data_IF_874061145867
#
_entry.id   IF_874061145867
#
_cell.length_a   1.000
_cell.length_b   1.000
_cell.length_c   1.000
_cell.angle_alpha   90.00
_cell.angle_beta   90.00
_cell.angle_gamma   90.00
#
_symmetry.space_group_name_H-M   'P 1'
#
loop_
_entity.id
_entity.type
_entity.pdbx_description
1 polymer ?
#
# COMPACT_ATOMS: atom_id res chain seq x y z
N UNK A 1 -11.78 -18.08 34.01
CA UNK A 1 -12.89 -17.48 33.43
C UNK A 1 -12.82 -16.77 32.77
N UNK A 2 -12.52 -16.73 31.27
CA UNK A 2 -11.82 -15.83 30.69
C UNK A 2 -13.03 -16.23 29.36
N UNK A 3 -14.26 -15.13 29.19
CA UNK A 3 -14.92 -14.99 28.12
C UNK A 3 -14.16 -14.04 26.97
N UNK A 4 -14.22 -15.10 25.87
CA UNK A 4 -13.86 -14.98 24.57
C UNK A 4 -14.95 -14.08 23.77
N UNK A 5 -14.46 -13.08 23.87
CA UNK A 5 -15.61 -12.36 22.66
C UNK A 5 -15.39 -12.72 20.99
N UNK A 6 -15.94 -13.51 20.64
CA UNK A 6 -16.39 -14.13 19.33
C UNK A 6 -16.40 -12.22 18.35
N UNK A 7 -15.01 -12.25 17.84
CA UNK A 7 -15.18 -11.17 16.88
C UNK A 7 -15.67 -11.50 15.30
N UNK A 8 -16.80 -10.73 14.55
CA UNK A 8 -17.11 -11.23 13.78
C UNK A 8 -16.47 -11.35 12.43
N UNK A 9 -16.27 -12.36 11.65
CA UNK A 9 -15.49 -12.07 10.53
C UNK A 9 -15.82 -11.05 9.41
N UNK A 10 -15.79 -10.03 9.28
CA UNK A 10 -16.06 -9.20 8.39
C UNK A 10 -14.96 -9.66 7.07
N UNK A 11 -15.47 -9.87 6.33
CA UNK A 11 -14.90 -10.57 4.60
C UNK A 11 -14.46 -9.42 3.59
N UNK A 12 -13.43 -9.09 3.57
CA UNK A 12 -12.88 -7.79 2.60
C UNK A 12 -13.59 -8.40 1.04
N UNK A 13 -14.48 -7.94 0.81
CA UNK A 13 -15.35 -7.66 -0.32
C UNK A 13 -14.42 -6.74 -1.53
N UNK A 14 -13.65 -7.81 -2.33
CA UNK A 14 -13.29 -7.03 -3.46
C UNK A 14 -14.68 -6.06 -4.11
N UNK A 15 -14.23 -4.73 -4.09
CA UNK A 15 -15.14 -3.87 -4.79
C UNK A 15 -14.75 -3.99 -6.31
N UNK A 16 -15.64 -4.82 -6.87
CA UNK A 16 -15.15 -4.60 -8.61
C UNK A 16 -16.32 -3.64 -8.87
N UNK A 17 -15.57 -2.18 -9.74
CA UNK A 17 -16.34 -0.91 -10.10
C UNK A 17 -16.84 -1.71 -11.01
N UNK A 18 -18.39 -1.74 -11.86
CA UNK A 18 -19.04 -1.58 -12.82
C UNK A 18 -18.66 -0.09 -13.39
N UNK A 19 -17.99 -0.04 -14.19
CA UNK A 19 -18.15 1.19 -14.78
C UNK A 19 -19.96 1.12 -15.84
N UNK A 20 -20.42 2.42 -15.65
CA UNK A 20 -21.24 2.87 -16.61
C UNK A 20 -21.40 3.35 -17.81
N UNK A 21 -21.22 3.22 -18.66
CA UNK A 21 -21.36 3.91 -20.26
C UNK A 21 -22.44 4.26 -20.52
N UNK A 22 -22.62 6.10 -20.08
CA UNK A 22 -23.62 6.29 -20.60
C UNK A 22 -22.67 7.58 -21.68
N UNK A 23 -23.18 7.37 -23.08
CA UNK A 23 -23.30 7.91 -25.04
C UNK A 23 -24.10 8.94 -24.38
N UNK A 24 -23.71 10.01 -24.58
CA UNK A 24 -24.66 11.19 -24.76
C UNK A 24 -24.13 11.84 -26.04
N UNK A 25 -24.60 11.92 -26.83
CA UNK A 25 -24.90 12.47 -28.54
C UNK A 25 -24.52 13.89 -29.13
N UNK A 26 -23.77 14.26 -30.27
CA UNK A 26 -23.57 15.20 -30.66
C UNK A 26 -24.75 15.82 -30.75
N UNK A 27 -24.25 17.69 -30.54
CA UNK A 27 -25.25 18.40 -31.35
C UNK A 27 -24.44 19.96 -31.91
N UNK A 28 -24.44 19.59 -32.86
CA UNK A 28 -24.17 20.61 -33.99
C UNK A 28 -24.64 21.93 -33.86
N UNK A 29 -24.17 22.98 -33.81
CA UNK A 29 -24.46 24.37 -34.51
C UNK A 29 -24.46 25.91 -33.91
N UNK A 30 -23.59 26.69 -34.73
CA UNK A 30 -24.02 28.43 -35.08
C UNK A 30 -22.80 29.43 -34.58
N UNK A 31 -22.63 29.80 -35.43
CA UNK A 31 -21.25 30.21 -35.98
C UNK A 31 -22.46 32.00 -35.65
N UNK A 32 -21.65 32.79 -35.35
CA UNK A 32 -21.76 34.44 -35.63
C UNK A 32 -20.82 35.30 -35.39
N UNK A 33 -20.17 36.34 -35.50
CA UNK A 33 -19.04 37.37 -35.87
C UNK A 33 -19.96 38.54 -35.02
N UNK A 34 -19.40 39.24 -33.95
CA UNK A 34 -19.61 40.57 -33.94
C UNK A 34 -18.16 41.28 -33.68
N UNK A 35 -17.40 42.08 -34.20
CA UNK A 35 -17.00 43.27 -33.63
C UNK A 35 -17.23 44.29 -32.48
N UNK A 36 -16.58 44.77 -31.37
CA UNK A 36 -16.64 45.68 -30.67
C UNK A 36 -15.39 45.89 -29.51
N UNK A 37 -14.98 46.88 -30.15
CA UNK A 37 -13.68 47.43 -29.33
C UNK A 37 -13.96 48.61 -28.53
N UNK A 38 -13.75 48.47 -27.35
CA UNK A 38 -13.62 49.62 -25.98
C UNK A 38 -12.71 49.11 -25.05
N UNK A 39 -12.10 50.08 -24.25
CA UNK A 39 -11.00 49.92 -23.48
C UNK A 39 -11.82 50.33 -22.55
N UNK A 40 -11.93 49.97 -21.30
CA UNK A 40 -12.39 50.14 -19.70
C UNK A 40 -11.15 49.41 -18.93
N UNK A 41 -11.35 50.63 -17.92
CA UNK A 41 -10.08 50.28 -16.67
C UNK A 41 -10.61 49.46 -15.34
N UNK A 42 -10.47 48.44 -15.44
CA UNK A 42 -11.07 47.49 -14.12
C UNK A 42 -10.34 47.58 -13.35
N UNK A 43 -10.72 48.35 -11.82
CA UNK A 43 -10.03 48.42 -10.73
C UNK A 43 -10.28 47.10 -10.09
N UNK A 44 -8.42 46.52 -9.81
CA UNK A 44 -8.59 45.42 -9.58
C UNK A 44 -9.23 45.48 -7.83
N UNK A 45 -10.27 44.78 -7.58
CA UNK A 45 -10.59 44.23 -6.23
C UNK A 45 -9.72 42.69 -6.10
N UNK A 46 -9.34 42.83 -4.85
CA UNK A 46 -8.90 41.82 -3.92
C UNK A 46 -9.92 40.87 -4.16
N UNK A 47 -9.94 39.74 -4.79
CA UNK A 47 -10.64 38.64 -4.38
C UNK A 47 -9.93 38.23 -3.28
N UNK A 48 -10.33 38.23 -2.24
CA UNK A 48 -10.43 37.36 -0.80
C UNK A 48 -10.53 35.51 -1.18
N UNK A 49 -9.96 35.03 -1.96
CA UNK A 49 -9.78 33.40 -1.82
C UNK A 49 -10.24 32.90 -0.83
N UNK A 50 -11.42 32.52 -0.56
CA UNK A 50 -11.73 32.01 0.74
C UNK A 50 -11.57 30.20 0.18
N UNK A 51 -10.58 29.65 0.76
CA UNK A 51 -10.23 27.64 0.64
C UNK A 51 -11.98 27.27 1.05
N UNK A 52 -12.20 26.22 0.11
CA UNK A 52 -13.39 25.70 0.48
C UNK A 52 -13.34 24.72 1.21
N UNK A 53 -13.74 24.46 2.28
CA UNK A 53 -12.98 23.24 3.61
C UNK A 53 -13.19 21.97 2.86
N UNK A 54 -11.56 21.57 3.12
CA UNK A 54 -11.02 20.12 3.21
C UNK A 54 -12.29 19.18 3.79
N UNK A 55 -12.96 18.26 3.44
CA UNK A 55 -13.87 17.81 3.55
C UNK A 55 -13.16 16.56 3.97
N UNK A 56 -13.41 16.49 5.63
CA UNK A 56 -12.38 15.59 6.53
C UNK A 56 -13.08 14.78 6.76
N UNK A 57 -12.50 12.85 6.26
CA UNK A 57 -13.20 12.22 6.44
C UNK A 57 -13.65 11.87 8.02
N UNK A 58 -14.82 12.13 7.92
CA UNK A 58 -15.58 12.10 9.32
C UNK A 58 -16.06 10.59 9.55
N UNK A 59 -15.54 10.01 10.46
CA UNK A 59 -15.82 8.92 10.84
C UNK A 59 -17.13 8.40 11.19
N UNK A 60 -17.83 7.43 10.71
CA UNK A 60 -19.79 6.74 11.05
C UNK A 60 -19.10 6.91 13.03
N UNK A 61 -20.16 7.65 13.28
CA UNK A 61 -20.52 7.71 14.73
C UNK A 61 -20.30 5.65 15.14
N UNK A 62 -19.74 6.18 16.48
CA UNK A 62 -19.08 5.21 17.41
C UNK A 62 -17.68 4.59 17.03
N UNK A 63 -17.47 4.84 15.71
CA UNK A 63 -16.03 4.45 15.29
C UNK A 63 -14.96 5.15 15.94
N UNK A 64 -13.52 4.50 16.39
CA UNK A 64 -13.06 5.54 17.27
C UNK A 64 -11.91 5.65 16.34
N UNK A 65 -11.27 6.89 15.50
CA UNK A 65 -10.36 6.99 14.65
C UNK A 65 -9.05 6.67 15.39
N UNK A 66 -7.72 6.28 14.85
CA UNK A 66 -6.60 6.00 15.70
C UNK A 66 -6.34 7.88 15.75
N UNK A 67 -5.21 7.87 16.00
CA UNK A 67 -4.36 9.77 16.57
C UNK A 67 -3.98 9.89 15.25
N UNK A 68 -3.73 11.26 14.98
CA UNK A 68 -3.37 11.96 13.44
C UNK A 68 -1.75 11.09 13.85
N UNK A 69 -1.18 10.93 12.40
CA UNK A 69 0.06 11.00 12.22
C UNK A 69 0.93 12.25 12.31
N UNK A 70 1.62 13.06 12.48
CA UNK A 70 2.50 14.56 12.37
C UNK A 70 3.31 14.29 11.86
N UNK A 71 3.58 15.06 10.86
CA UNK A 71 5.07 15.29 9.60
C UNK A 71 5.61 16.33 10.02
N UNK A 72 6.49 16.34 10.55
CA UNK A 72 7.03 17.41 10.54
C UNK A 72 8.17 17.29 9.56
N UNK A 73 8.72 19.29 9.09
CA UNK A 73 9.73 19.01 8.07
C UNK A 73 10.04 21.16 8.57
N UNK A 74 11.26 20.94 8.35
CA UNK A 74 12.18 22.66 8.78
C UNK A 74 11.51 22.44 10.11
N UNK A 75 11.00 23.96 10.47
CA UNK A 75 10.39 24.19 11.54
C UNK A 75 8.72 24.24 11.78
N UNK A 76 8.14 23.73 10.75
CA UNK A 76 6.77 23.01 10.83
C UNK A 76 6.29 21.94 10.88
N UNK A 77 4.74 21.39 10.58
CA UNK A 77 4.59 20.43 11.09
C UNK A 77 2.69 20.33 10.67
N UNK A 78 2.45 19.50 9.81
CA UNK A 78 1.17 19.47 9.51
C UNK A 78 0.82 17.74 10.43
N UNK A 79 -0.54 17.44 10.82
CA UNK A 79 -1.39 16.51 11.31
C UNK A 79 -2.21 15.92 10.16
N UNK A 80 -2.11 14.78 10.31
CA UNK A 80 -2.44 13.68 9.31
C UNK A 80 -3.14 13.33 9.74
N UNK A 81 -4.95 12.48 9.02
CA UNK A 81 -5.72 11.94 9.23
C UNK A 81 -5.57 10.78 8.43
N UNK A 82 -5.93 9.73 9.16
CA UNK A 82 -5.71 8.50 8.00
C UNK A 82 -7.13 8.26 7.28
N UNK A 83 -6.88 7.85 6.27
CA UNK A 83 -7.68 8.23 5.21
C UNK A 83 -8.70 6.81 5.45
N UNK A 84 -7.96 5.44 5.23
CA UNK A 84 -8.38 4.13 5.51
C UNK A 84 -7.44 3.89 7.09
N UNK A 85 -8.41 3.03 7.84
CA UNK A 85 -7.70 2.23 8.81
C UNK A 85 -8.39 1.07 9.37
N UNK A 86 -8.04 -0.05 10.11
CA UNK A 86 -8.81 -0.75 11.11
C UNK A 86 -7.99 -0.31 12.39
N UNK A 87 -8.93 -0.20 13.65
CA UNK A 87 -8.57 0.44 14.75
C UNK A 87 -9.72 -0.08 16.22
N UNK A 88 -9.06 -0.68 16.78
CA UNK A 88 -10.33 -1.19 17.96
C UNK A 88 -11.22 -1.85 16.98
N UNK A 89 -12.23 -1.29 17.54
CA UNK A 89 -13.50 -2.18 17.22
C UNK A 89 -14.09 -1.69 15.63
N UNK A 90 -13.60 -1.06 14.86
CA UNK A 90 -13.96 -1.00 13.68
C UNK A 90 -12.83 -0.98 12.38
N UNK A 91 -13.05 -0.78 11.33
CA UNK A 91 -12.48 -0.63 10.09
C UNK A 91 -13.22 0.51 8.85
N UNK A 92 -12.16 1.32 8.56
CA UNK A 92 -13.05 2.25 7.73
C UNK A 92 -12.19 2.44 6.23
N UNK A 93 -12.78 2.30 5.45
CA UNK A 93 -12.53 2.19 3.94
C UNK A 93 -12.76 3.54 3.30
N UNK A 94 -11.37 4.13 2.94
CA UNK A 94 -11.30 5.89 2.00
C UNK A 94 -10.63 5.80 0.90
N UNK A 95 -10.54 6.82 0.56
CA UNK A 95 -9.11 7.23 -0.66
C UNK A 95 -8.42 8.36 -0.19
N UNK A 96 -7.26 8.23 -0.52
CA UNK A 96 -6.40 9.07 -0.39
C UNK A 96 -6.81 10.19 -0.97
N UNK A 97 -6.35 11.71 -0.24
CA UNK A 97 -7.33 13.35 -0.74
C UNK A 97 -6.46 13.34 -2.17
N UNK A 98 -7.42 13.80 -2.79
CA UNK A 98 -7.32 14.27 -4.30
C UNK A 98 -6.10 15.34 -4.36
N UNK A 99 -5.96 16.03 -3.46
CA UNK A 99 -4.88 17.30 -2.73
C UNK A 99 -4.32 17.05 -1.49
N UNK A 100 -3.31 16.04 -1.69
CA UNK A 100 -2.55 15.94 -0.17
C UNK A 100 -1.63 16.77 0.31
N UNK A 101 -1.62 17.53 1.76
CA UNK A 101 -0.97 18.41 2.33
C UNK A 101 0.16 18.70 1.82
N UNK A 102 1.16 18.97 1.13
CA UNK A 102 2.25 19.46 0.87
C UNK A 102 3.52 20.13 1.76
N UNK A 103 4.37 19.28 2.11
CA UNK A 103 5.51 19.55 3.08
C UNK A 103 6.82 20.21 2.41
N UNK A 104 6.97 20.80 1.11
CA UNK A 104 7.44 21.39 0.46
C UNK A 104 8.67 20.71 -0.09
N UNK A 105 10.00 21.25 -0.03
CA UNK A 105 10.97 20.30 -0.24
C UNK A 105 12.38 20.32 0.90
N UNK A 106 12.08 19.65 2.15
CA UNK A 106 12.92 19.47 3.03
C UNK A 106 13.49 18.09 2.82
N UNK A 107 15.14 18.38 3.18
CA UNK A 107 16.02 17.28 3.01
C UNK A 107 15.47 15.63 3.41
N UNK A 108 15.01 15.64 4.93
CA UNK A 108 13.94 14.53 5.21
C UNK A 108 12.60 15.27 6.02
N UNK A 109 11.68 14.32 6.57
CA UNK A 109 11.01 14.59 7.20
C UNK A 109 10.72 13.43 8.64
N UNK A 110 10.29 13.77 9.37
CA UNK A 110 9.96 13.35 11.05
C UNK A 110 8.60 12.90 10.92
N UNK A 111 8.66 11.57 10.89
CA UNK A 111 7.04 11.08 11.64
C UNK A 111 7.11 11.02 12.58
N UNK A 112 5.72 11.75 13.89
CA UNK A 112 5.48 10.98 14.75
C UNK A 112 4.55 10.66 14.76
N UNK A 113 4.35 9.75 16.21
CA UNK A 113 3.21 9.08 16.07
C UNK A 113 2.93 8.54 17.72
N UNK A 114 1.81 8.94 18.53
CA UNK A 114 1.82 8.93 19.73
C UNK A 114 1.49 8.08 20.77
N UNK A 115 1.25 6.43 19.81
CA UNK A 115 0.61 5.14 20.37
C UNK A 115 2.34 4.06 19.85
N UNK A 116 2.53 3.20 21.10
CA UNK A 116 3.58 2.51 20.99
C UNK A 116 3.36 1.27 20.18
N UNK A 117 4.55 0.80 19.97
CA UNK A 117 4.50 -0.65 19.40
C UNK A 117 3.87 -0.68 17.59
N UNK A 118 3.98 0.53 17.44
CA UNK A 118 3.90 1.09 15.72
C UNK A 118 4.89 0.89 14.99
N UNK A 119 4.85 0.42 13.77
CA UNK A 119 6.00 0.54 12.37
C UNK A 119 5.57 1.29 11.64
N UNK A 120 6.30 1.94 10.80
CA UNK A 120 5.57 2.53 9.25
C UNK A 120 6.67 2.03 8.22
N UNK A 121 5.96 1.91 7.12
CA UNK A 121 6.69 1.98 5.35
C UNK A 121 6.03 2.95 4.92
N UNK A 122 6.65 3.67 3.86
CA UNK A 122 6.33 4.99 3.03
C UNK A 122 6.88 4.36 1.57
N UNK A 123 5.29 4.42 0.98
CA UNK A 123 5.15 4.09 -0.90
C UNK A 123 5.64 5.78 -1.25
N UNK A 124 6.17 6.13 -2.16
CA UNK A 124 6.73 7.13 -3.13
C UNK A 124 6.47 6.72 -4.72
N UNK A 125 5.09 7.49 -4.93
CA UNK A 125 4.54 7.37 -6.23
C UNK A 125 4.86 8.92 -6.42
N UNK A 126 5.16 8.90 -7.85
CA UNK A 126 5.15 10.17 -8.81
C UNK A 126 3.64 10.58 -8.81
N UNK A 127 3.90 12.50 -8.33
CA UNK A 127 2.50 13.25 -8.04
C UNK A 127 2.03 13.07 -9.79
N UNK A 128 0.61 12.71 -9.16
CA UNK A 128 -0.34 12.76 -10.42
C UNK A 128 -0.03 11.38 -11.40
N UNK A 129 0.32 10.42 -11.06
CA UNK A 129 0.40 9.21 -11.88
C UNK A 129 0.29 8.24 -10.55
N UNK A 130 -1.12 7.78 -10.96
CA UNK A 130 -1.63 6.55 -10.22
C UNK A 130 -0.81 5.25 -10.38
N UNK A 131 -0.64 4.99 -11.92
CA UNK A 131 -0.11 4.22 -12.24
C UNK A 131 1.27 3.76 -12.43
N UNK A 132 2.20 4.80 -11.59
CA UNK A 132 3.18 5.15 -11.94
C UNK A 132 4.47 4.40 -10.80
N UNK A 133 5.65 4.02 -10.85
CA UNK A 133 6.39 3.73 -10.05
C UNK A 133 5.59 3.90 -8.28
N UNK A 134 5.58 2.48 -8.09
CA UNK A 134 5.47 2.74 -6.66
C UNK A 134 6.97 2.21 -5.95
N UNK A 135 7.29 3.02 -4.72
CA UNK A 135 8.67 2.88 -4.23
C UNK A 135 8.52 2.66 -2.47
N UNK A 136 8.35 1.03 -2.26
CA UNK A 136 8.60 1.09 -0.90
C UNK A 136 9.62 1.23 -0.07
N UNK A 137 9.48 1.61 1.21
CA UNK A 137 10.64 1.98 2.11
C UNK A 137 10.62 1.81 3.88
N UNK A 138 11.17 1.19 4.07
CA UNK A 138 10.94 1.20 5.78
C UNK A 138 10.85 2.54 6.19
N UNK A 139 10.35 2.88 7.63
CA UNK A 139 11.44 4.25 8.35
C UNK A 139 11.86 4.07 9.30
N UNK A 140 13.05 4.61 9.41
CA UNK A 140 14.00 4.68 9.96
C UNK A 140 13.58 5.22 11.52
N UNK A 141 12.83 4.06 12.79
CA UNK A 141 12.86 4.10 14.34
C UNK A 141 13.87 5.14 15.11
N UNK A 142 13.54 6.41 15.42
CA UNK A 142 14.55 7.35 15.86
C UNK A 142 13.61 7.52 17.69
N UNK A 143 13.47 7.17 17.95
CA UNK A 143 12.93 6.91 19.07
C UNK A 143 11.04 6.03 19.18
N UNK A 144 10.65 6.27 20.55
CA UNK A 144 9.65 5.99 20.81
C UNK A 144 8.26 6.66 19.97
N UNK A 145 7.53 6.44 19.00
CA UNK A 145 6.69 7.00 18.03
C UNK A 145 7.60 8.38 17.57
N UNK A 146 8.38 7.85 16.93
CA UNK A 146 9.14 8.89 16.35
C UNK A 146 10.45 8.37 15.10
N UNK A 147 9.88 8.26 13.88
CA UNK A 147 10.53 7.98 12.66
C UNK A 147 11.11 8.80 11.80
N UNK A 148 12.51 8.77 11.03
CA UNK A 148 12.87 9.22 10.31
C UNK A 148 12.74 8.71 8.97
N UNK A 149 11.95 9.68 7.61
CA UNK A 149 12.06 9.75 6.34
C UNK A 149 12.81 10.15 5.74
N UNK A 150 13.80 9.72 4.82
CA UNK A 150 14.83 9.99 3.78
C UNK A 150 13.89 10.05 2.07
N UNK A 151 14.80 10.67 1.70
CA UNK A 151 14.65 10.25 0.02
C UNK A 151 14.52 8.80 -0.02
N UNK A 152 13.69 8.30 -1.18
CA UNK A 152 13.87 7.35 -2.18
C UNK A 152 13.89 7.58 -3.31
N UNK A 153 14.51 6.92 -4.20
CA UNK A 153 14.53 6.93 -5.63
C UNK A 153 15.39 8.31 -6.45
N UNK A 154 14.68 8.58 -7.13
CA UNK A 154 14.98 10.33 -7.82
C UNK A 154 14.32 11.15 -7.28
N UNK A 155 15.32 12.05 -7.84
CA UNK A 155 14.62 13.67 -6.77
C UNK A 155 13.94 13.95 -8.02
N UNK A 156 11.89 14.27 -7.18
CA UNK A 156 11.04 14.58 -7.57
C UNK A 156 9.78 14.87 -6.65
N UNK A 157 8.63 15.23 -7.77
CA UNK A 157 7.52 15.43 -6.51
C UNK A 157 6.95 14.23 -6.37
N UNK A 158 6.62 13.94 -5.39
CA UNK A 158 5.67 12.31 -4.90
C UNK A 158 4.70 12.21 -3.85
N UNK A 159 3.60 11.89 -4.17
CA UNK A 159 2.68 11.49 -3.14
C UNK A 159 3.12 10.36 -2.37
N UNK A 160 3.23 10.78 -0.87
CA UNK A 160 3.70 9.63 -0.10
C UNK A 160 2.69 8.99 0.58
N UNK A 161 2.64 7.81 0.67
CA UNK A 161 1.61 7.10 1.52
C UNK A 161 2.21 6.24 2.66
N UNK A 162 2.03 6.56 4.04
CA UNK A 162 2.12 6.04 4.93
C UNK A 162 1.41 4.36 5.65
N UNK A 163 2.05 3.69 5.53
CA UNK A 163 1.33 2.87 6.01
C UNK A 163 1.81 2.69 7.78
N UNK A 164 0.89 2.90 8.17
CA UNK A 164 1.50 2.36 9.79
C UNK A 164 0.93 0.98 10.14
N UNK A 165 1.28 0.03 10.90
CA UNK A 165 0.60 -0.87 11.45
C UNK A 165 0.61 -1.37 13.29
N UNK A 166 0.10 -1.52 14.20
CA UNK A 166 0.41 -2.11 15.28
C UNK A 166 -0.68 -2.76 16.07
N UNK A 167 -1.24 -1.67 16.98
CA UNK A 167 -2.71 -2.69 17.33
C UNK A 167 -3.98 -2.23 16.59
N UNK A 168 -4.08 -2.31 15.18
CA UNK A 168 -4.64 -1.74 14.51
C UNK A 168 -3.30 -1.32 12.91
N UNK A 169 -3.94 -0.74 11.89
CA UNK A 169 -3.47 -0.44 10.88
C UNK A 169 -3.93 1.23 10.35
N UNK A 170 -3.26 1.45 9.43
CA UNK A 170 -3.98 2.89 9.32
C UNK A 170 -2.98 3.47 7.90
N UNK A 171 -3.40 4.18 6.75
CA UNK A 171 -2.77 4.70 5.42
C UNK A 171 -3.13 6.61 5.54
N UNK A 172 -2.76 6.73 5.73
CA UNK A 172 -2.24 8.37 5.35
C UNK A 172 -1.64 9.32 4.44
N UNK A 173 -1.21 9.65 3.85
CA UNK A 173 -0.65 10.44 2.52
C UNK A 173 -0.09 11.92 2.93
N UNK A 174 1.03 12.32 2.35
CA UNK A 174 1.15 13.59 1.96
C UNK A 174 2.25 13.84 0.83
N UNK A 175 2.68 15.23 0.03
CA UNK A 175 3.31 15.24 -0.75
C UNK A 175 4.29 16.21 -0.92
N UNK A 176 5.52 15.42 -1.02
CA UNK A 176 6.96 15.64 -0.92
C UNK A 176 7.63 15.94 -2.15
N UNK A 177 8.39 16.89 -2.12
CA UNK A 177 9.50 17.24 -3.14
C UNK A 177 10.47 16.63 -2.68
N UNK A 178 11.07 15.55 -3.05
CA UNK A 178 12.58 15.60 -2.79
C UNK A 178 13.22 16.05 -3.55
N UNK A 179 14.59 17.07 -2.80
CA UNK A 179 15.30 17.67 -2.93
C UNK A 179 16.32 16.98 -3.77
N UNK A 180 17.05 15.96 -3.38
CA UNK A 180 17.93 14.84 -4.09
C UNK A 180 17.59 13.69 -4.30
N UNK A 181 18.45 13.44 -4.55
CA UNK A 181 17.82 11.59 -5.40
C UNK A 181 18.57 10.89 -3.76
N UNK A 182 17.65 9.70 -3.50
CA UNK A 182 17.74 9.19 -2.32
C UNK A 182 18.11 7.40 -2.94
N UNK A 183 18.57 6.87 -1.80
CA UNK A 183 18.73 5.26 -1.96
C UNK A 183 17.39 4.55 -2.85
N UNK A 184 18.20 3.94 -3.83
CA UNK A 184 17.03 3.00 -4.41
C UNK A 184 16.92 1.88 -3.58
N UNK A 185 15.42 1.57 -3.43
CA UNK A 185 14.75 0.16 -2.96
C UNK A 185 15.31 -0.52 -3.23
N UNK A 186 15.90 -1.82 -2.48
CA UNK A 186 16.02 -2.60 -3.29
C UNK A 186 14.50 -4.16 -3.60
N UNK A 187 14.43 -4.79 -4.84
CA UNK A 187 13.51 -5.58 -4.97
C UNK A 187 12.96 -6.44 -3.43
N UNK A 188 11.81 -6.61 -3.23
CA UNK A 188 11.41 -7.34 -1.97
C UNK A 188 10.13 -8.06 -2.34
N UNK A 189 10.04 -9.58 -1.39
CA UNK A 189 9.04 -10.55 -1.61
C UNK A 189 8.50 -10.71 -0.48
N UNK A 190 7.14 -11.05 -0.71
CA UNK A 190 6.22 -11.30 0.55
C UNK A 190 5.37 -12.41 0.28
N UNK A 191 5.35 -13.56 1.00
CA UNK A 191 4.12 -14.59 0.67
C UNK A 191 3.42 -14.61 1.91
N UNK A 192 2.32 -14.58 1.70
CA UNK A 192 1.00 -15.11 2.30
C UNK A 192 0.51 -16.16 2.45
N UNK A 193 0.28 -17.28 2.70
CA UNK A 193 -0.79 -18.85 2.77
C UNK A 193 -1.02 -18.86 4.24
N UNK A 194 -0.61 -19.23 5.22
CA UNK A 194 -0.95 -20.05 6.43
C UNK A 194 -0.84 -18.68 7.74
N UNK A 195 -1.91 -18.81 8.12
CA UNK A 195 -2.12 -17.12 9.36
C UNK A 195 -2.70 -18.72 10.67
N UNK A 196 -2.33 -17.97 11.64
CA UNK A 196 -3.16 -18.58 12.69
C UNK A 196 -3.76 -17.35 13.85
N UNK A 197 -4.58 -17.65 14.79
CA UNK A 197 -5.42 -16.85 15.42
C UNK A 197 -5.48 -17.19 16.60
N UNK A 198 -6.04 -18.59 16.74
CA UNK A 198 -6.61 -19.25 17.89
C UNK A 198 -5.47 -20.53 18.37
N UNK A 199 -4.21 -20.05 17.42
CA UNK A 199 -3.36 -21.45 18.09
C UNK A 199 -3.35 -22.94 17.24
N UNK A 200 -3.97 -22.47 16.14
CA UNK A 200 -4.31 -23.20 14.76
C UNK A 200 -4.06 -22.66 13.38
N UNK A 201 -3.58 -23.42 12.36
CA UNK A 201 -3.35 -23.33 11.28
C UNK A 201 -4.37 -22.92 10.22
N UNK A 202 -4.97 -22.00 10.14
CA UNK A 202 -5.78 -21.06 9.23
C UNK A 202 -5.15 -20.44 7.76
N UNK A 203 -6.13 -19.97 7.18
CA UNK A 203 -5.61 -18.92 5.79
C UNK A 203 -6.66 -18.28 5.24
N UNK A 204 -6.16 -16.93 4.79
CA UNK A 204 -7.18 -16.19 4.25
C UNK A 204 -7.02 -16.09 2.82
N UNK A 205 -6.48 -17.21 2.07
CA UNK A 205 -6.41 -17.58 0.81
C UNK A 205 -4.61 -16.99 0.78
N UNK A 206 -4.44 -16.94 -0.45
CA UNK A 206 -2.98 -17.06 -0.95
C UNK A 206 -2.01 -15.61 -1.56
N UNK A 207 -1.80 -15.38 -1.17
CA UNK A 207 -1.24 -13.55 -1.86
C UNK A 207 0.76 -13.55 -2.10
N UNK A 208 1.17 -13.61 -3.21
CA UNK A 208 2.43 -13.57 -2.99
C UNK A 208 2.51 -11.96 -3.88
N UNK A 209 3.20 -11.04 -3.18
CA UNK A 209 3.87 -9.50 -4.23
C UNK A 209 5.61 -9.75 -4.34
N UNK A 210 5.49 -8.76 -5.03
CA UNK A 210 7.38 -8.87 -5.60
C UNK A 210 6.61 -6.97 -5.63
N UNK A 211 8.27 -6.22 -5.12
CA UNK A 211 7.97 -4.74 -5.19
C UNK A 211 9.44 -4.77 -5.30
N UNK A 212 9.64 -2.92 -6.34
CA UNK A 212 10.79 -2.63 -6.03
C UNK A 212 11.70 -3.24 -6.96
N UNK A 213 10.50 -4.24 -8.09
CA UNK A 213 11.93 -4.58 -9.46
C UNK A 213 12.06 -3.57 -10.33
N UNK A 214 13.04 -3.97 -11.16
CA UNK A 214 13.70 -2.70 -11.67
C UNK A 214 12.58 -2.70 -13.25
N UNK A 215 11.63 -3.42 -13.43
CA UNK A 215 10.37 -3.39 -14.34
C UNK A 215 9.80 -4.14 -13.89
N UNK A 216 9.05 -3.88 -14.70
CA UNK A 216 7.44 -5.03 -14.54
C UNK A 216 7.34 -5.97 -15.43
N UNK A 217 7.78 -7.40 -14.93
CA UNK A 217 8.10 -8.19 -15.93
C UNK A 217 6.58 -8.40 -17.51
N UNK A 218 7.02 -8.71 -18.66
CA UNK A 218 6.01 -8.92 -19.50
C UNK A 218 5.80 -10.59 -19.22
N UNK A 219 5.99 -11.36 -18.69
CA UNK A 219 5.89 -12.27 -18.03
C UNK A 219 6.21 -13.38 -17.06
N UNK A 220 5.23 -13.57 -16.50
CA UNK A 220 5.67 -13.76 -14.95
C UNK A 220 4.54 -15.06 -14.51
N UNK A 221 4.90 -15.84 -13.85
CA UNK A 221 4.52 -17.45 -13.23
C UNK A 221 4.92 -17.63 -12.00
N UNK A 222 4.18 -17.78 -10.64
CA UNK A 222 4.17 -18.65 -9.82
C UNK A 222 3.81 -19.63 -9.65
N UNK A 223 4.82 -20.51 -9.13
CA UNK A 223 4.46 -22.13 -8.30
C UNK A 223 4.71 -22.21 -7.09
N UNK A 224 3.97 -22.36 -5.94
CA UNK A 224 3.74 -22.18 -4.52
C UNK A 224 3.79 -23.66 -4.22
N UNK A 225 4.99 -24.60 -3.77
CA UNK A 225 4.94 -25.53 -2.69
C UNK A 225 4.61 -25.32 -1.24
N UNK A 226 3.67 -25.58 -0.31
CA UNK A 226 3.87 -25.60 0.99
C UNK A 226 3.59 -27.04 1.61
N UNK A 227 5.02 -27.28 3.04
CA UNK A 227 4.95 -28.35 3.13
C UNK A 227 4.75 -28.39 4.47
N UNK A 228 4.03 -29.08 5.30
CA UNK A 228 3.59 -29.31 6.81
C UNK A 228 4.71 -30.18 7.15
N UNK A 229 5.31 -29.77 8.84
CA UNK A 229 5.97 -30.27 9.44
C UNK A 229 5.67 -31.89 9.45
N UNK A 230 4.79 -31.99 9.43
CA UNK A 230 4.80 -33.89 9.41
C UNK A 230 5.52 -34.32 7.58
N UNK A 231 5.63 -33.90 6.96
CA UNK A 231 6.06 -33.54 5.30
C UNK A 231 4.85 -33.54 4.17
N UNK A 232 3.94 -33.77 4.50
CA UNK A 232 2.70 -33.16 3.70
C UNK A 232 2.96 -32.33 3.08
N UNK A 233 2.55 -32.14 1.52
CA UNK A 233 2.79 -31.14 0.81
C UNK A 233 1.43 -31.02 -0.25
N UNK A 234 1.25 -29.20 -0.34
CA UNK A 234 0.29 -29.11 -1.46
C UNK A 234 1.41 -27.87 -2.32
N UNK A 235 1.02 -28.03 -4.10
CA UNK A 235 1.58 -27.40 -4.45
C UNK A 235 0.52 -26.84 -5.69
N UNK A 236 0.02 -25.59 -5.77
CA UNK A 236 -0.52 -24.82 -6.77
C UNK A 236 0.43 -23.72 -7.95
N UNK A 237 -0.16 -23.30 -8.69
CA UNK A 237 -0.09 -21.63 -9.54
C UNK A 237 -0.49 -20.97 -9.46
N UNK A 238 -0.19 -19.98 -8.32
CA UNK A 238 -0.93 -18.59 -8.13
C UNK A 238 -0.79 -17.49 -9.61
N UNK A 239 -2.34 -17.54 -9.17
CA UNK A 239 -2.91 -16.57 -10.86
C UNK A 239 -2.06 -15.07 -10.47
N UNK A 240 -1.73 -14.76 -11.55
CA UNK A 240 -1.05 -12.93 -11.52
C UNK A 240 -2.31 -12.05 -11.93
N UNK A 241 -2.24 -11.40 -11.10
CA UNK A 241 -3.86 -10.56 -10.33
C UNK A 241 -3.25 -9.36 -11.88
N UNK A 242 -4.06 -9.06 -12.63
CA UNK A 242 -4.41 -7.99 -14.08
C UNK A 242 -5.54 -6.46 -13.41
N UNK A 243 -5.10 -6.53 -12.35
CA UNK A 243 -5.69 -5.22 -11.79
C UNK A 243 -5.18 -3.81 -13.06
N UNK A 244 -6.19 -2.93 -13.49
CA UNK A 244 -5.84 -1.85 -14.52
C UNK A 244 -4.70 -1.02 -13.71
N UNK A 245 -4.28 -1.11 -12.35
CA UNK A 245 -3.12 0.03 -12.19
C UNK A 245 -2.50 -0.63 -10.93
N UNK A 246 -1.88 -1.94 -11.67
CA UNK A 246 -0.60 -2.37 -10.81
C UNK A 246 0.78 -1.04 -11.02
N UNK A 247 1.38 -0.65 -9.77
CA UNK A 247 2.10 -0.03 -9.48
C UNK A 247 3.37 -0.84 -10.97
N UNK A 248 4.41 0.29 -11.59
CA UNK A 248 5.28 -0.27 -12.21
C UNK A 248 6.71 -0.72 -11.43
N UNK A 249 7.48 -1.75 -11.36
CA UNK A 249 7.79 -2.45 -10.79
C UNK A 249 6.95 -3.29 -9.54
N UNK A 250 6.08 -3.91 -9.60
CA UNK A 250 5.14 -4.39 -8.96
C UNK A 250 4.63 -5.95 -9.79
N UNK A 251 4.35 -6.85 -8.84
CA UNK A 251 3.84 -8.09 -9.50
C UNK A 251 3.22 -8.56 -8.20
N UNK A 252 1.63 -8.81 -8.53
CA UNK A 252 0.73 -9.12 -7.59
C UNK A 252 0.39 -10.73 -7.97
N UNK A 253 0.09 -11.86 -7.49
CA UNK A 253 -0.48 -12.79 -7.69
C UNK A 253 -1.50 -13.42 -6.35
N UNK A 254 -2.49 -13.50 -6.98
CA UNK A 254 -3.78 -14.13 -5.80
C UNK A 254 -3.71 -15.66 -5.84
N UNK A 255 -3.95 -16.27 -5.20
CA UNK A 255 -4.72 -18.02 -5.34
C UNK A 255 -6.12 -18.23 -4.47
N UNK A 256 -6.84 -18.78 -4.78
CA UNK A 256 -8.43 -19.00 -4.33
C UNK A 256 -8.53 -19.24 -2.60
N UNK A 257 -8.82 -18.79 -1.81
CA UNK A 257 -8.97 -19.13 -0.70
C UNK A 257 -9.10 -20.62 -0.52
N UNK A 258 -9.49 -21.81 -0.76
CA UNK A 258 -9.41 -23.17 -1.20
C UNK A 258 -8.07 -23.69 -1.04
N UNK A 259 -7.22 -22.74 -1.58
CA UNK A 259 -5.47 -23.02 -1.88
C UNK A 259 -4.85 -23.22 -0.57
N UNK A 260 -5.53 -22.01 0.23
CA UNK A 260 -5.18 -21.69 1.47
C UNK A 260 -5.49 -22.51 2.41
N UNK A 261 -6.49 -22.75 2.65
CA UNK A 261 -7.22 -23.41 3.44
C UNK A 261 -6.63 -24.95 3.20
N UNK A 262 -6.53 -25.52 1.81
CA UNK A 262 -5.79 -26.95 2.22
C UNK A 262 -4.34 -27.37 2.58
N UNK A 263 -3.46 -25.88 2.15
CA UNK A 263 -2.38 -25.88 2.77
C UNK A 263 -2.58 -25.72 4.37
N UNK A 264 -3.04 -25.22 5.11
CA UNK A 264 -3.05 -25.32 6.21
C UNK A 264 -3.95 -26.67 7.39
N UNK A 265 -4.58 -27.07 6.45
CA UNK A 265 -5.23 -28.54 6.65
C UNK A 265 -3.89 -29.74 6.51
N UNK A 266 -3.16 -29.38 5.98
CA UNK A 266 -1.73 -30.62 5.76
C UNK A 266 -1.10 -30.57 7.47
N UNK A 267 -1.73 -30.39 8.60
CA UNK A 267 -1.17 -30.76 9.53
C UNK A 267 -0.52 -29.02 10.39
N UNK A 268 -0.29 -29.39 11.62
CA UNK A 268 0.76 -28.15 12.77
C UNK A 268 1.83 -27.58 12.01
N UNK A 269 2.03 -26.65 12.22
CA UNK A 269 3.38 -25.64 12.19
C UNK A 269 4.98 -26.28 12.67
N UNK A 270 6.07 -26.46 12.03
CA UNK A 270 6.20 -25.38 11.07
C UNK A 270 5.84 -25.80 9.83
N UNK A 271 5.25 -24.53 8.66
CA UNK A 271 5.02 -25.00 7.30
C UNK A 271 5.98 -23.68 6.76
N UNK A 272 6.91 -24.97 5.47
CA UNK A 272 7.65 -24.20 4.77
C UNK A 272 7.49 -24.43 3.13
N UNK A 273 7.45 -22.74 2.85
CA UNK A 273 7.52 -22.66 1.60
C UNK A 273 8.43 -22.57 0.73
N UNK A 274 8.01 -23.29 -0.60
CA UNK A 274 8.91 -23.11 -1.58
C UNK A 274 8.82 -22.49 -2.82
N UNK A 275 8.98 -21.44 -2.90
CA UNK A 275 8.72 -21.06 -4.53
C UNK A 275 9.55 -21.00 -5.27
N UNK A 276 8.49 -20.77 -6.59
CA UNK A 276 9.33 -21.12 -7.97
C UNK A 276 8.94 -19.72 -8.78
N UNK A 277 9.88 -18.66 -9.11
CA UNK A 277 9.44 -17.41 -10.18
C UNK A 277 9.87 -17.76 -11.33
N UNK A 278 9.32 -17.33 -12.64
CA UNK A 278 9.77 -17.85 -13.94
C UNK A 278 9.40 -16.16 -14.50
N UNK A 279 10.38 -15.46 -14.10
CA UNK A 279 10.43 -13.78 -15.04
C UNK A 279 10.85 -13.74 -16.26
N UNK A 280 10.09 -13.27 -17.33
CA UNK A 280 10.46 -13.15 -18.72
C UNK A 280 11.79 -14.37 -18.85
N UNK A 281 11.46 -15.21 -18.33
CA UNK A 281 12.10 -16.75 -19.12
C UNK A 281 12.90 -16.56 -17.77
N UNK A 282 13.75 -15.78 -17.00
CA UNK A 282 14.52 -16.34 -15.96
C UNK A 282 14.05 -16.70 -14.51
N UNK A 283 14.60 -18.16 -13.67
CA UNK A 283 13.93 -18.77 -12.93
C UNK A 283 14.49 -18.04 -11.80
N UNK A 284 13.78 -18.00 -10.80
CA UNK A 284 13.84 -17.84 -9.47
C UNK A 284 13.59 -18.43 -8.05
N UNK A 285 14.30 -19.10 -7.28
CA UNK A 285 14.17 -19.96 -6.62
C UNK A 285 14.25 -18.92 -5.13
N UNK A 286 12.59 -19.55 -3.77
CA UNK A 286 13.26 -18.67 -2.64
C UNK A 286 12.52 -20.27 -1.99
N UNK A 287 13.15 -20.37 -0.57
CA UNK A 287 12.15 -21.14 0.65
C UNK A 287 12.30 -20.18 1.49
N UNK A 288 11.16 -20.26 2.59
CA UNK A 288 11.24 -19.40 3.89
C UNK A 288 10.27 -20.42 4.73
N UNK A 289 10.15 -20.42 6.07
CA UNK A 289 9.51 -20.73 6.67
C UNK A 289 8.31 -20.53 7.68
N UNK A 290 7.29 -20.79 7.82
CA UNK A 290 6.05 -19.71 8.51
C UNK A 290 5.85 -20.83 10.01
N UNK A 291 6.09 -20.27 11.41
CA UNK A 291 5.76 -18.81 11.42
C UNK A 291 7.56 -17.98 11.52
N UNK A 292 8.73 -18.51 11.84
CA UNK A 292 9.77 -18.53 12.05
C UNK A 292 11.03 -16.93 11.01
N UNK A 293 9.92 -16.90 9.75
CA UNK A 293 10.25 -16.23 8.96
C UNK A 293 9.11 -14.76 8.81
N UNK A 294 8.50 -15.06 9.67
CA UNK A 294 7.02 -13.86 9.63
C UNK A 294 7.84 -12.40 9.34
N UNK A 295 7.21 -11.51 9.09
CA UNK A 295 7.66 -10.02 8.89
C UNK A 295 7.38 -9.82 10.16
N UNK A 296 7.90 -8.92 11.17
CA UNK A 296 7.39 -8.18 12.39
C UNK A 296 6.21 -7.02 11.47
N UNK A 297 4.86 -6.99 12.34
CA UNK A 297 4.23 -5.91 11.83
C UNK A 297 3.42 -6.12 10.44
N UNK A 298 3.50 -7.56 10.09
CA UNK A 298 2.92 -7.53 8.55
C UNK A 298 2.80 -9.15 8.92
N UNK A 299 2.35 -9.38 9.62
CA UNK A 299 1.45 -10.86 9.74
C UNK A 299 -0.03 -11.06 8.86
N UNK A 300 -0.12 -11.96 8.13
CA UNK A 300 1.30 -13.44 8.13
C UNK A 300 2.10 -13.87 7.26
N UNK A 301 2.13 -12.56 6.88
CA UNK A 301 3.33 -12.59 5.61
C UNK A 301 4.67 -13.18 5.70
N UNK A 302 5.29 -13.93 5.37
CA UNK A 302 6.87 -14.15 5.22
C UNK A 302 7.57 -13.28 4.25
N UNK A 303 8.94 -13.22 4.54
CA UNK A 303 9.53 -12.73 3.55
C UNK A 303 10.52 -13.44 2.82
N UNK A 304 10.72 -13.59 1.15
CA UNK A 304 11.38 -14.25 0.42
C UNK A 304 13.00 -13.73 -0.15
N UNK A 305 12.99 -14.31 0.43
CA UNK A 305 14.84 -14.13 -0.58
C UNK A 305 15.34 -15.31 -1.77
N UNK A 306 15.32 -14.40 -2.55
CA UNK A 306 15.72 -15.74 -4.12
C UNK A 306 16.70 -15.47 -4.54
N UNK A 307 17.06 -16.89 -4.86
CA UNK A 307 18.11 -17.25 -5.85
C UNK A 307 18.20 -17.36 -7.45
N UNK A 308 18.34 -16.70 -8.50
CA UNK A 308 19.21 -15.72 -7.87
C UNK A 308 18.54 -14.22 -7.32
N UNK A 309 19.25 -13.27 -7.49
CA UNK A 309 18.81 -12.25 -6.63
C UNK A 309 17.59 -11.54 -7.57
N UNK A 310 16.24 -10.81 -6.62
CA UNK A 310 15.18 -10.06 -8.05
C UNK A 310 15.86 -9.12 -8.90
N UNK A 311 15.73 -8.96 -10.33
CA UNK A 311 15.92 -7.54 -10.97
C UNK A 311 15.57 -6.29 -9.87
N UNK A 312 16.42 -5.76 -9.62
CA UNK A 312 16.50 -3.81 -8.79
C UNK A 312 17.03 -2.99 -9.38
N UNK A 313 16.34 -2.41 -9.17
CA UNK A 313 16.41 -0.40 -9.64
C UNK A 313 17.97 -0.46 -9.62
N UNK A 314 18.61 0.32 -10.56
CA UNK A 314 20.22 0.53 -10.99
C UNK A 314 20.08 2.35 -11.01
#
# INVERSE_FOLDING_TARGET
MFMGSRMERTRWATVALGGLLLLAACGESGANDELGAGPETTTRALSTTTTPPSTEPTAPPGLEAPPPVTVRFFDESVALQAWTYCYRSGCVDGSPPAEPPDVGSPEKVVIEFPLKGWAFTASFRAAADECGRMQEVPLETAGDGRFVLRPAGHSAAYDVTLFGRGDGDLFTTFRWTTPIDGVLPTAQARLAVIADHDGKADSYGVELELTNLARTPRQASARITVQAGNGDAVTFHATRSRTRCLPEGTVYWDGPDEKGLAAAALGEALFTYKVELLLDGARYLATATWPADEIVGNEPSVALHFTPGLPRLS
#
